data_IF_074473760344
#
_entry.id   IF_074473760344
#
_cell.length_a   1.000
_cell.length_b   1.000
_cell.length_c   1.000
_cell.angle_alpha   90.00
_cell.angle_beta   90.00
_cell.angle_gamma   90.00
#
_symmetry.space_group_name_H-M   'P 1'
#
loop_
_entity.id
_entity.type
_entity.pdbx_description
1 polymer ?
#
# COMPACT_ATOMS: atom_id res chain seq x y z
N UNK A 1 14.68 13.71 27.84
CA UNK A 1 14.48 13.48 25.91
C UNK A 1 13.43 12.66 26.11
N UNK A 2 13.46 11.58 26.43
CA UNK A 2 12.15 10.32 25.96
C UNK A 2 10.82 10.80 25.99
N UNK A 3 10.54 11.57 26.58
CA UNK A 3 9.09 12.60 26.62
C UNK A 3 8.76 13.14 25.02
N UNK A 4 9.99 14.02 24.68
CA UNK A 4 9.28 14.45 23.70
C UNK A 4 9.48 13.47 22.49
N UNK A 5 10.35 13.05 22.26
CA UNK A 5 10.40 11.79 21.42
C UNK A 5 9.46 10.75 21.09
N UNK A 6 8.66 10.54 22.29
CA UNK A 6 7.16 10.09 22.47
C UNK A 6 6.51 10.75 22.15
N UNK A 7 6.34 11.90 22.44
CA UNK A 7 4.75 13.11 21.92
C UNK A 7 5.12 13.24 20.75
N UNK A 8 5.94 13.46 19.96
CA UNK A 8 7.05 13.69 18.24
C UNK A 8 5.81 12.20 17.36
N UNK A 9 6.26 10.92 18.14
CA UNK A 9 5.85 9.28 17.83
C UNK A 9 4.60 9.49 16.98
N UNK A 10 3.85 9.80 18.38
CA UNK A 10 2.63 9.71 18.14
C UNK A 10 1.98 10.72 17.91
N UNK A 11 2.38 11.94 17.10
CA UNK A 11 1.76 13.27 16.47
C UNK A 11 2.09 12.79 14.92
N UNK A 12 3.33 11.93 14.58
CA UNK A 12 3.58 11.18 12.96
C UNK A 12 2.56 10.43 13.12
N UNK A 13 2.35 9.62 14.28
CA UNK A 13 0.94 8.46 14.09
C UNK A 13 -0.48 8.68 13.74
N UNK A 14 -0.23 9.78 14.27
CA UNK A 14 -1.86 10.33 14.80
C UNK A 14 -2.33 11.19 12.84
N UNK A 15 -0.80 11.86 12.78
CA UNK A 15 -0.98 12.22 11.09
C UNK A 15 -1.51 11.32 10.16
N UNK A 16 -0.66 10.30 10.14
CA UNK A 16 -0.45 8.92 8.92
C UNK A 16 -1.54 8.31 9.47
N UNK A 17 -2.92 8.39 10.35
CA UNK A 17 -4.20 7.55 10.47
C UNK A 17 -5.31 8.22 9.30
N UNK A 18 -5.27 7.26 8.15
CA UNK A 18 -6.28 7.64 7.03
C UNK A 18 -7.45 7.89 7.35
N UNK A 19 -8.18 6.89 8.23
CA UNK A 19 -9.36 7.47 9.01
C UNK A 19 -9.70 8.44 9.80
N UNK A 20 -8.50 9.56 10.58
CA UNK A 20 -8.69 10.17 11.13
C UNK A 20 -8.43 11.64 10.10
N UNK A 21 -7.38 11.39 9.29
CA UNK A 21 -7.45 12.70 8.08
C UNK A 21 -9.14 12.67 7.01
N UNK A 22 -9.13 11.44 6.77
CA UNK A 22 -10.81 11.23 6.07
C UNK A 22 -11.71 12.66 7.08
N UNK A 23 -11.81 12.15 7.85
CA UNK A 23 -12.72 12.74 9.30
C UNK A 23 -12.61 13.65 9.12
N UNK A 24 -11.79 14.56 9.40
CA UNK A 24 -10.75 15.72 9.40
C UNK A 24 -11.18 16.85 7.99
N UNK A 25 -10.71 15.85 6.96
CA UNK A 25 -11.11 16.63 5.33
C UNK A 25 -12.42 16.83 5.16
N UNK A 26 -13.30 15.86 5.78
CA UNK A 26 -14.81 15.43 5.64
C UNK A 26 -15.13 16.87 6.21
N UNK A 27 -15.27 16.82 7.61
CA UNK A 27 -15.52 17.75 8.43
C UNK A 27 -15.46 19.25 8.01
N UNK A 28 -13.80 19.94 7.21
CA UNK A 28 -13.35 20.92 7.39
C UNK A 28 -14.10 21.15 5.43
N UNK A 29 -14.42 20.11 4.67
CA UNK A 29 -15.21 20.40 3.45
C UNK A 29 -16.72 20.73 4.14
N UNK A 30 -17.49 20.47 4.68
CA UNK A 30 -18.96 21.03 5.03
C UNK A 30 -18.44 22.35 5.78
N UNK A 31 -17.72 22.46 6.90
CA UNK A 31 -17.35 23.88 7.62
C UNK A 31 -17.28 24.61 6.42
N UNK A 32 -16.59 24.71 5.08
CA UNK A 32 -16.60 25.50 4.28
C UNK A 32 -17.34 25.96 3.52
N UNK A 33 -18.36 24.92 3.51
CA UNK A 33 -19.53 24.97 2.25
C UNK A 33 -20.43 25.74 2.98
N UNK A 34 -20.44 25.39 4.51
CA UNK A 34 -21.61 26.61 5.52
C UNK A 34 -20.88 28.15 5.67
N UNK A 35 -19.83 28.06 5.31
CA UNK A 35 -19.12 29.96 5.70
C UNK A 35 -19.10 30.66 4.54
N UNK A 36 -19.20 29.91 3.24
CA UNK A 36 -18.85 30.36 2.29
C UNK A 36 -20.17 30.78 1.41
N UNK A 37 -20.06 31.96 1.07
CA UNK A 37 -21.58 33.23 1.01
C UNK A 37 -21.38 32.26 -0.97
N UNK A 38 -22.90 32.30 -1.05
CA UNK A 38 -23.49 31.23 -2.51
C UNK A 38 -22.92 32.28 -3.84
N UNK A 39 -21.70 32.37 -4.35
CA UNK A 39 -21.32 32.88 -5.09
C UNK A 39 -21.69 31.88 -6.50
N UNK A 40 -22.11 32.92 -7.85
CA UNK A 40 -23.05 32.19 -8.60
C UNK A 40 -22.54 30.65 -9.52
N UNK A 41 -21.81 30.27 -8.96
CA UNK A 41 -21.20 29.13 -9.47
C UNK A 41 -20.74 28.01 -8.78
N UNK A 42 -21.53 28.09 -7.37
CA UNK A 42 -21.49 27.27 -6.04
C UNK A 42 -22.58 26.78 -6.35
N UNK A 43 -23.36 25.98 -7.49
CA UNK A 43 -24.89 25.42 -7.34
C UNK A 43 -24.12 23.77 -7.43
N UNK A 44 -22.82 23.21 -7.32
CA UNK A 44 -22.66 22.00 -6.43
C UNK A 44 -23.51 21.51 -5.02
N UNK A 45 -24.44 21.01 -4.93
CA UNK A 45 -24.81 20.52 -3.83
C UNK A 45 -24.05 19.78 -3.07
N UNK A 46 -23.98 20.40 -1.16
CA UNK A 46 -23.30 19.56 -0.10
C UNK A 46 -22.80 18.13 -0.13
N UNK A 47 -23.71 17.32 -0.62
CA UNK A 47 -23.47 16.44 -1.20
C UNK A 47 -22.29 15.98 -2.38
N UNK A 48 -22.38 16.54 -3.21
CA UNK A 48 -21.63 16.25 -4.51
C UNK A 48 -20.08 16.46 -4.14
N UNK A 49 -20.00 17.84 -3.37
CA UNK A 49 -18.62 18.29 -2.44
C UNK A 49 -18.07 17.10 -1.55
N UNK A 50 -18.89 17.05 -0.60
CA UNK A 50 -18.48 16.24 0.62
C UNK A 50 -17.90 14.98 -0.72
N UNK A 51 -19.23 14.27 -1.44
CA UNK A 51 -18.30 13.09 -2.14
C UNK A 51 -16.88 12.88 -2.49
N UNK A 52 -16.88 14.57 -3.07
CA UNK A 52 -15.57 14.39 -4.08
C UNK A 52 -14.55 14.74 -2.76
N UNK A 53 -14.51 15.16 -2.08
CA UNK A 53 -13.70 15.24 -1.12
C UNK A 53 -13.23 14.00 -0.37
N UNK A 54 -14.05 13.46 -0.07
CA UNK A 54 -14.48 12.01 0.57
C UNK A 54 -13.22 10.97 -0.30
N UNK A 55 -13.64 11.09 -1.57
CA UNK A 55 -12.62 10.11 -2.51
C UNK A 55 -11.59 10.54 -2.25
N UNK A 56 -10.96 12.16 -3.14
CA UNK A 56 -9.75 12.32 -2.88
C UNK A 56 -8.80 11.87 -1.84
N UNK A 57 -9.65 12.07 -0.48
CA UNK A 57 -9.07 11.30 0.74
C UNK A 57 -8.70 10.07 0.64
N UNK A 58 -9.92 8.99 0.20
CA UNK A 58 -9.64 7.47 -0.31
C UNK A 58 -8.33 7.56 -1.12
N UNK A 59 -8.49 8.41 -2.18
CA UNK A 59 -7.21 7.92 -3.32
C UNK A 59 -5.96 8.43 -2.72
N UNK A 60 -5.61 9.29 -2.18
CA UNK A 60 -4.30 9.83 -1.42
C UNK A 60 -3.92 9.10 -0.71
N UNK A 61 -4.83 8.22 0.15
CA UNK A 61 -4.68 7.33 0.77
C UNK A 61 -4.10 5.89 0.49
N UNK A 62 -4.62 5.26 -0.49
CA UNK A 62 -4.69 4.21 -1.39
C UNK A 62 -2.74 4.21 -2.36
N UNK A 63 -2.87 5.88 -2.77
CA UNK A 63 -1.53 6.16 -3.85
C UNK A 63 -0.53 5.58 -2.46
N UNK A 64 -0.74 6.39 -1.33
CA UNK A 64 0.45 6.34 -0.32
C UNK A 64 0.80 4.37 0.38
N UNK A 65 -0.38 4.09 -0.30
CA UNK A 65 -0.25 2.31 0.55
C UNK A 65 0.39 1.57 -0.38
N UNK A 66 0.21 2.36 -2.05
CA UNK A 66 1.13 1.47 -2.86
C UNK A 66 2.27 1.88 -3.30
N UNK A 67 2.70 2.99 -3.06
CA UNK A 67 4.16 3.51 -3.42
C UNK A 67 4.65 2.63 -2.78
N UNK A 68 5.38 1.92 -1.92
CA UNK A 68 6.33 0.89 -1.76
C UNK A 68 6.59 -0.33 -2.37
N UNK A 69 5.14 -0.92 -2.80
CA UNK A 69 4.75 -2.08 -3.69
C UNK A 69 5.76 -2.34 -4.81
N UNK A 70 5.51 -1.17 -5.54
CA UNK A 70 6.14 -1.25 -6.82
C UNK A 70 7.95 -2.10 -6.28
N UNK A 71 8.56 -1.55 -5.78
CA UNK A 71 9.89 -1.66 -5.35
C UNK A 71 10.01 -2.86 -4.98
N UNK A 72 9.26 -3.85 -3.77
CA UNK A 72 9.23 -5.36 -3.94
C UNK A 72 8.93 -6.00 -5.42
N UNK A 73 7.90 -5.43 -5.91
CA UNK A 73 7.38 -6.08 -7.27
C UNK A 73 8.75 -6.12 -8.26
N UNK A 74 9.63 -5.08 -8.44
CA UNK A 74 11.26 -4.95 -9.09
C UNK A 74 11.78 -5.74 -8.30
N UNK A 75 11.99 -5.95 -7.66
CA UNK A 75 13.02 -6.94 -6.69
C UNK A 75 12.26 -8.35 -7.14
N UNK A 76 11.34 -8.72 -6.35
CA UNK A 76 10.63 -10.18 -6.94
C UNK A 76 11.18 -10.80 -8.11
N UNK A 77 11.18 -9.54 -9.00
CA UNK A 77 10.80 -10.05 -10.85
C UNK A 77 12.06 -9.85 -10.99
N UNK A 78 12.95 -9.35 -10.88
CA UNK A 78 14.41 -8.74 -11.48
C UNK A 78 15.50 -10.02 -10.46
N UNK A 79 15.34 -10.14 -9.07
CA UNK A 79 16.46 -10.88 -8.87
C UNK A 79 16.40 -12.28 -8.78
N UNK A 80 15.46 -12.90 -9.32
CA UNK A 80 16.08 -14.03 -9.96
C UNK A 80 17.24 -13.92 -11.44
N UNK A 81 16.91 -13.31 -12.16
CA UNK A 81 17.43 -12.88 -13.11
C UNK A 81 19.17 -12.16 -13.14
N UNK A 82 19.22 -11.49 -12.24
CA UNK A 82 20.82 -11.26 -11.53
C UNK A 82 21.50 -12.50 -10.71
N UNK A 83 20.76 -13.33 -10.33
CA UNK A 83 21.30 -14.14 -9.93
C UNK A 83 21.56 -15.33 -11.49
N UNK A 84 21.18 -15.55 -12.30
CA UNK A 84 21.03 -16.26 -13.37
C UNK A 84 22.34 -15.26 -14.22
N UNK A 85 22.29 -14.41 -14.32
CA UNK A 85 23.47 -13.46 -15.28
C UNK A 85 24.67 -13.80 -14.19
N UNK A 86 24.70 -13.98 -12.70
CA UNK A 86 25.71 -14.24 -11.89
C UNK A 86 26.38 -15.88 -12.22
N UNK A 87 25.45 -16.75 -12.73
CA UNK A 87 25.70 -17.95 -13.22
C UNK A 87 26.27 -18.32 -14.33
N UNK A 88 25.69 -17.40 -15.39
CA UNK A 88 26.68 -17.37 -17.36
C UNK A 88 27.64 -16.62 -16.86
N UNK A 89 27.70 -15.50 -15.77
CA UNK A 89 29.41 -14.82 -16.05
C UNK A 89 30.50 -15.71 -15.10
N UNK A 90 29.88 -16.50 -14.19
CA UNK A 90 31.00 -17.61 -13.36
C UNK A 90 31.23 -18.64 -14.04
N UNK A 91 30.65 -19.48 -15.45
CA UNK A 91 30.52 -20.48 -16.21
C UNK A 91 31.33 -20.03 -17.42
N UNK A 92 31.51 -18.63 -17.80
CA UNK A 92 32.03 -17.98 -18.92
C UNK A 92 33.91 -18.25 -18.21
N UNK A 93 33.89 -17.27 -17.07
CA UNK A 93 34.91 -17.36 -16.71
C UNK A 93 35.60 -18.85 -16.18
N UNK A 94 35.12 -19.79 -15.59
CA UNK A 94 35.50 -20.89 -15.91
C UNK A 94 36.15 -21.37 -16.69
N UNK A 95 35.52 -21.33 -18.09
CA UNK A 95 35.86 -22.06 -18.89
C UNK A 95 36.90 -20.96 -19.83
N UNK A 96 36.84 -19.80 -19.63
CA UNK A 96 38.46 -19.05 -20.15
C UNK A 96 39.09 -19.53 -19.11
N UNK A 97 39.45 -20.13 -17.99
CA UNK A 97 40.65 -20.39 -17.20
C UNK A 97 40.69 -21.98 -17.92
N UNK A 98 40.20 -22.98 -18.27
CA UNK A 98 40.30 -23.94 -18.81
C UNK A 98 41.14 -23.70 -19.90
N UNK A 99 40.67 -22.79 -20.94
CA UNK A 99 41.24 -22.17 -21.78
C UNK A 99 42.88 -22.08 -21.80
N UNK A 100 43.01 -21.16 -20.95
CA UNK A 100 44.50 -20.63 -20.44
C UNK A 100 45.28 -21.51 -19.99
N UNK A 101 44.73 -22.64 -19.54
CA UNK A 101 45.43 -23.82 -18.72
C UNK A 101 45.92 -25.08 -19.48
N UNK A 102 45.21 -24.78 -21.06
CA UNK A 102 45.78 -26.18 -22.01
C UNK A 102 44.79 -27.42 -21.35
N UNK A 103 44.55 -27.57 -20.09
CA UNK A 103 44.43 -28.79 -19.86
C UNK A 103 42.85 -29.15 -18.76
N UNK A 104 41.73 -29.17 -19.75
CA UNK A 104 40.44 -29.65 -18.78
C UNK A 104 40.37 -30.45 -17.72
N UNK A 105 40.67 -30.56 -16.57
CA UNK A 105 40.42 -31.27 -15.48
C UNK A 105 38.94 -31.15 -14.57
N UNK A 106 38.25 -32.20 -14.23
CA UNK A 106 37.00 -32.02 -13.40
C UNK A 106 37.39 -31.24 -11.82
N UNK A 107 38.19 -30.87 -11.73
CA UNK A 107 38.82 -30.67 -10.40
C UNK A 107 38.65 -29.05 -10.39
N UNK A 108 39.40 -28.24 -11.63
CA UNK A 108 39.48 -26.92 -11.74
C UNK A 108 38.18 -26.82 -12.70
N UNK A 109 37.23 -27.25 -12.86
CA UNK A 109 35.67 -27.00 -13.21
C UNK A 109 35.04 -27.23 -12.09
N UNK A 110 35.09 -27.77 -11.10
CA UNK A 110 33.91 -28.02 -10.25
C UNK A 110 34.32 -26.71 -9.33
N UNK A 111 34.67 -26.04 -8.66
CA UNK A 111 34.85 -25.13 -7.72
C UNK A 111 34.07 -24.20 -8.60
N UNK A 112 34.62 -23.22 -9.56
CA UNK A 112 34.66 -22.25 -10.16
C UNK A 112 32.38 -22.47 -11.29
N UNK A 113 32.12 -23.94 -11.30
CA UNK A 113 31.01 -23.62 -11.41
C UNK A 113 30.20 -23.80 -10.03
N UNK A 114 30.48 -24.27 -9.27
CA UNK A 114 29.44 -24.31 -7.86
C UNK A 114 29.66 -23.09 -7.24
N UNK A 115 30.54 -22.41 -7.76
CA UNK A 115 30.55 -20.76 -6.86
C UNK A 115 29.25 -20.07 -7.94
N UNK A 116 29.58 -20.50 -9.10
CA UNK A 116 28.46 -19.97 -10.15
C UNK A 116 27.07 -19.80 -9.45
N UNK A 117 26.87 -21.59 -9.55
CA UNK A 117 25.51 -22.07 -9.34
C UNK A 117 24.77 -21.20 -8.07
N UNK A 118 25.31 -21.10 -7.21
CA UNK A 118 25.50 -20.35 -5.74
C UNK A 118 24.66 -18.66 -5.77
N UNK A 119 25.19 -17.99 -6.72
CA UNK A 119 24.88 -17.15 -7.52
C UNK A 119 22.97 -16.84 -7.61
N UNK A 120 22.65 -18.24 -8.41
CA UNK A 120 21.31 -18.32 -8.50
C UNK A 120 20.37 -18.26 -7.70
N UNK A 121 21.42 -19.16 -6.89
CA UNK A 121 20.31 -19.44 -5.10
C UNK A 121 20.18 -18.46 -4.30
N UNK A 122 21.37 -17.58 -4.56
CA UNK A 122 20.78 -16.14 -3.93
C UNK A 122 20.07 -15.28 -4.41
N UNK A 123 19.76 -14.96 -5.91
CA UNK A 123 19.06 -14.52 -6.46
C UNK A 123 17.57 -15.22 -6.30
N UNK A 124 17.06 -16.05 -5.95
CA UNK A 124 16.53 -16.57 -5.36
C UNK A 124 15.92 -16.60 -3.91
N UNK A 125 16.88 -16.53 -3.26
CA UNK A 125 16.84 -16.32 -2.09
C UNK A 125 16.58 -15.06 -1.28
N UNK A 126 16.58 -13.77 -2.28
CA UNK A 126 16.52 -12.68 -2.29
C UNK A 126 14.64 -12.35 -2.42
N UNK A 127 14.22 -12.80 -4.11
CA UNK A 127 12.98 -13.25 -4.85
C UNK A 127 11.92 -13.55 -4.08
N UNK A 128 12.30 -14.67 -3.21
CA UNK A 128 10.74 -15.35 -2.87
C UNK A 128 10.38 -14.70 -1.94
N UNK A 129 10.98 -13.95 -0.57
CA UNK A 129 10.82 -13.22 0.51
C UNK A 129 10.14 -11.86 -0.28
N UNK A 130 10.35 -10.99 -1.24
CA UNK A 130 10.18 -10.26 -1.82
C UNK A 130 8.66 -10.23 -2.81
N UNK A 131 8.81 -10.95 -3.25
CA UNK A 131 7.17 -11.25 -3.75
C UNK A 131 6.28 -12.03 -2.72
N UNK A 132 6.56 -12.74 -1.50
CA UNK A 132 6.01 -13.13 -0.41
C UNK A 132 5.22 -11.84 0.34
N UNK A 133 6.56 -10.71 0.85
CA UNK A 133 5.80 -9.53 1.18
C UNK A 133 4.81 -8.77 0.62
N UNK A 134 5.45 -8.51 -1.31
CA UNK A 134 4.36 -8.12 -1.89
C UNK A 134 3.47 -8.49 -1.30
N UNK A 135 2.55 -10.11 -1.95
CA UNK A 135 1.42 -10.41 -1.58
C UNK A 135 0.58 -10.55 -0.40
N UNK A 136 1.59 -9.99 0.52
CA UNK A 136 1.46 -10.09 1.71
C UNK A 136 0.56 -8.76 2.15
N UNK A 137 1.30 -7.61 1.31
CA UNK A 137 1.02 -5.84 1.96
C UNK A 137 -0.13 -5.69 0.93
N UNK A 138 -0.46 -6.44 0.03
CA UNK A 138 -1.28 -5.82 -1.19
C UNK A 138 -2.43 -6.60 -0.37
N UNK A 139 -2.78 -7.66 -0.28
CA UNK A 139 -3.59 -8.33 0.96
C UNK A 139 -4.29 -7.60 1.89
N UNK A 140 -3.32 -6.93 2.47
CA UNK A 140 -3.24 -5.83 4.16
C UNK A 140 -3.97 -4.79 3.77
N UNK A 141 -3.42 -4.00 2.36
CA UNK A 141 -3.53 -2.71 1.85
C UNK A 141 -5.31 -2.61 1.32
N UNK A 142 -5.84 -3.81 0.37
CA UNK A 142 -7.12 -4.19 0.17
C UNK A 142 -7.93 -4.00 1.20
N UNK A 143 -7.73 -4.84 2.45
CA UNK A 143 -8.62 -4.89 3.61
C UNK A 143 -8.82 -3.84 4.30
N UNK A 144 -7.60 -2.95 3.96
CA UNK A 144 -7.12 -1.39 4.96
C UNK A 144 -8.26 -0.45 3.77
N UNK A 145 -8.58 -0.80 2.71
CA UNK A 145 -9.10 -0.12 2.00
C UNK A 145 -10.40 -0.02 1.82
N UNK A 146 -11.17 -1.57 1.63
CA UNK A 146 -12.47 -1.85 1.64
C UNK A 146 -12.81 -1.07 3.30
N UNK A 147 -12.07 -1.26 4.42
CA UNK A 147 -12.76 -0.92 5.34
C UNK A 147 -12.84 1.32 5.30
N UNK A 148 -11.62 1.57 4.60
CA UNK A 148 -11.66 2.91 4.26
C UNK A 148 -12.99 3.46 3.79
N UNK A 149 -13.50 2.79 2.46
CA UNK A 149 -14.44 3.10 1.67
C UNK A 149 -15.62 3.20 1.89
N UNK A 150 -15.99 1.80 3.28
CA UNK A 150 -17.24 1.96 4.10
C UNK A 150 -17.37 3.16 4.85
N UNK A 151 -16.16 3.56 5.26
CA UNK A 151 -16.27 4.62 6.24
C UNK A 151 -15.88 5.97 5.82
N UNK A 152 -15.80 6.03 4.63
CA UNK A 152 -16.18 7.28 3.57
C UNK A 152 -17.59 7.27 3.32
N UNK A 153 -18.00 5.88 3.05
CA UNK A 153 -19.55 6.07 2.76
C UNK A 153 -20.42 6.15 4.30
N UNK A 154 -20.39 6.04 5.14
CA UNK A 154 -20.56 5.90 6.37
C UNK A 154 -20.36 7.89 7.18
N UNK A 155 -19.22 8.24 7.05
CA UNK A 155 -18.95 9.51 7.10
C UNK A 155 -20.13 10.42 6.37
N UNK A 156 -20.40 10.04 5.04
CA UNK A 156 -21.07 10.91 3.97
C UNK A 156 -22.11 10.97 4.03
N UNK A 157 -22.51 9.57 4.60
CA UNK A 157 -24.21 9.61 4.82
C UNK A 157 -24.39 10.50 6.25
N UNK A 158 -23.47 10.46 7.31
CA UNK A 158 -23.39 11.61 8.30
C UNK A 158 -23.53 13.05 8.17
N UNK A 159 -22.60 13.45 7.27
CA UNK A 159 -22.24 14.69 6.83
C UNK A 159 -24.14 15.19 5.83
N UNK A 160 -24.51 14.44 5.46
CA UNK A 160 -25.74 14.72 4.70
C UNK A 160 -27.07 14.60 5.26
N UNK A 161 -27.31 13.45 5.75
CA UNK A 161 -28.73 13.32 6.40
C UNK A 161 -28.43 13.95 8.29
N UNK A 162 -27.36 14.21 8.89
CA UNK A 162 -27.13 14.20 9.89
C UNK A 162 -27.40 13.13 11.22
N UNK A 163 -28.05 11.73 10.38
CA UNK A 163 -28.12 10.67 11.28
C UNK A 163 -26.96 9.66 11.19
N UNK A 164 -26.72 9.08 11.92
CA UNK A 164 -25.40 8.18 11.96
C UNK A 164 -26.39 6.70 11.28
N UNK A 165 -25.49 5.90 10.24
CA UNK A 165 -25.84 5.04 9.87
C UNK A 165 -25.29 3.83 10.65
N UNK A 166 -26.30 3.29 11.63
CA UNK A 166 -25.99 2.15 12.69
C UNK A 166 -25.51 0.97 11.76
N UNK A 167 -24.88 0.40 10.97
CA UNK A 167 -24.26 -0.82 10.35
C UNK A 167 -24.14 -2.01 11.53
N UNK A 168 -25.49 -1.53 12.23
CA UNK A 168 -25.30 -2.87 13.14
C UNK A 168 -26.62 -3.81 12.48
N UNK A 169 -25.67 -5.17 12.17
CA UNK A 169 -26.55 -6.57 11.56
C UNK A 169 -26.80 -6.45 10.27
N UNK A 170 -25.99 -7.17 9.22
CA UNK A 170 -26.16 -8.12 8.19
C UNK A 170 -27.28 -8.92 8.30
N UNK A 171 -28.04 -8.66 9.77
CA UNK A 171 -29.10 -10.08 10.25
C UNK A 171 -30.39 -9.09 10.68
N UNK A 172 -31.32 -8.74 10.29
CA UNK A 172 -32.61 -8.10 11.09
C UNK A 172 -32.42 -6.39 10.88
N UNK A 173 -32.68 -5.72 9.54
CA UNK A 173 -33.71 -4.46 9.23
C UNK A 173 -34.58 -4.61 10.15
N UNK A 174 -34.64 -3.68 12.03
CA UNK A 174 -35.95 -3.17 12.28
C UNK A 174 -35.74 -2.05 11.60
N UNK A 175 -36.97 -1.66 11.50
CA UNK A 175 -36.93 -0.18 10.78
C UNK A 175 -37.85 0.75 12.26
N UNK A 176 -37.20 1.16 12.91
CA UNK A 176 -37.45 2.37 14.18
C UNK A 176 -38.22 3.54 13.36
N UNK A 177 -39.17 3.35 13.34
CA UNK A 177 -40.41 4.12 13.04
C UNK A 177 -40.56 5.80 14.11
N UNK A 178 -40.19 7.23 13.44
CA UNK A 178 -39.93 8.24 14.95
C UNK A 178 -41.25 7.92 14.69
N UNK A 179 -42.17 8.38 15.74
CA UNK A 179 -43.38 8.95 15.66
C UNK A 179 -43.18 10.29 16.21
N UNK A 180 -43.62 11.21 15.41
CA UNK A 180 -44.04 12.67 15.45
C UNK A 180 -45.16 13.09 16.24
N UNK A 181 -44.40 13.23 17.46
CA UNK A 181 -45.12 13.77 18.50
C UNK A 181 -45.60 15.70 18.41
#
# INVERSE_FOLDING_TARGET
STRKESSAASDVYKRQNPFRNLALEGREAVAHHRNTQPQLHDTLDLSDWTTRTLRNGVDEATARMQAGLAVLASVGSTAPFIGLFGTVWGIYHALMSISAAGQATIDRVAGPIGEALIMTALGLAVAIPAVLGYNALVRGNKAVLNQLNRFAHDLHAYFVTGARVNNTDAAGATIVKIKKG
#
